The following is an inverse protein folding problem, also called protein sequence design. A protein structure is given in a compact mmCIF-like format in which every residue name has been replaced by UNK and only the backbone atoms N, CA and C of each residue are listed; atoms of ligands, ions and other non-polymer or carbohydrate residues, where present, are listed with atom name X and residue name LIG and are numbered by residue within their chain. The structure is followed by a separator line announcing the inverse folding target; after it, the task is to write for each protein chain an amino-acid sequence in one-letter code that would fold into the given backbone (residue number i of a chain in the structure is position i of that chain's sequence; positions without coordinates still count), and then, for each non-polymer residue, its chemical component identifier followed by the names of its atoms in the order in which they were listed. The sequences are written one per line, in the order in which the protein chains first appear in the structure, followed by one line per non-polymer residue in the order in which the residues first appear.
data_IF_394661384934
#
_entry.id   IF_394661384934
#
_cell.length_a   1.000
_cell.length_b   1.000
_cell.length_c   1.000
_cell.angle_alpha   90.00
_cell.angle_beta   90.00
_cell.angle_gamma   90.00
#
_symmetry.space_group_name_H-M   'P 1'
#
loop_
_entity.id
_entity.type
_entity.pdbx_description
1 polymer ?
#
# COMPACT_ATOMS: atom_id res chain seq x y z
N UNK A 1 -22.21 16.23 14.88
CA UNK A 1 -21.48 14.97 14.60
C UNK A 1 -20.19 15.16 13.95
N UNK A 2 -20.62 15.80 12.21
CA UNK A 2 -19.76 16.26 11.68
C UNK A 2 -18.73 17.09 12.32
N UNK A 3 -19.00 18.47 12.72
CA UNK A 3 -17.96 19.74 13.34
C UNK A 3 -17.08 18.79 14.77
N UNK A 4 -17.83 17.90 14.78
CA UNK A 4 -17.11 17.15 16.25
C UNK A 4 -15.97 16.38 16.08
N UNK A 5 -16.01 15.61 14.93
CA UNK A 5 -15.15 14.85 14.32
C UNK A 5 -13.90 15.77 14.15
N UNK A 6 -14.03 16.88 13.20
CA UNK A 6 -13.64 17.42 12.27
C UNK A 6 -12.83 18.53 13.31
N UNK A 7 -13.39 18.67 14.73
CA UNK A 7 -12.57 19.20 15.85
C UNK A 7 -11.64 18.79 16.47
N UNK A 8 -12.14 17.07 16.64
CA UNK A 8 -10.71 16.61 17.02
C UNK A 8 -9.58 15.74 16.39
N UNK A 9 -9.74 16.72 14.88
CA UNK A 9 -9.04 16.49 13.91
C UNK A 9 -7.83 17.49 13.77
N UNK A 10 -8.41 18.75 14.47
CA UNK A 10 -7.65 19.89 14.47
C UNK A 10 -7.32 20.59 12.60
N UNK A 11 -9.10 20.20 12.18
CA UNK A 11 -8.48 20.59 11.26
C UNK A 11 -8.09 19.96 10.20
N UNK A 12 -7.37 19.29 10.40
CA UNK A 12 -6.37 18.19 9.60
C UNK A 12 -6.92 17.42 8.65
N UNK A 13 -7.27 17.51 7.60
CA UNK A 13 -8.03 16.71 6.69
C UNK A 13 -7.26 16.11 5.44
N UNK A 14 -5.97 16.77 5.28
CA UNK A 14 -5.08 16.51 3.95
C UNK A 14 -3.75 14.97 4.56
N UNK A 15 -4.52 14.24 4.86
CA UNK A 15 -3.20 12.91 5.75
C UNK A 15 -3.22 12.38 4.46
N UNK A 16 -2.25 11.51 3.55
CA UNK A 16 -1.56 10.80 2.82
C UNK A 16 -2.62 9.90 3.08
N UNK A 17 -3.24 9.01 2.11
CA UNK A 17 -3.88 7.91 2.45
C UNK A 17 -3.28 6.30 1.55
N UNK A 18 -3.58 5.70 1.67
CA UNK A 18 -2.95 4.11 1.20
C UNK A 18 -2.63 4.31 -0.48
N UNK A 19 -3.80 5.09 -0.83
CA UNK A 19 -4.22 4.94 -2.02
C UNK A 19 -3.35 5.94 -3.12
N UNK A 20 -2.62 7.23 -2.07
CA UNK A 20 -2.11 7.75 -3.00
C UNK A 20 -0.52 7.15 -2.95
N UNK A 21 -0.31 6.22 -2.18
CA UNK A 21 1.05 5.14 -2.39
C UNK A 21 0.72 4.53 -3.63
N UNK A 22 -0.08 3.52 -3.00
CA UNK A 22 -0.40 2.55 -4.73
C UNK A 22 -0.23 2.45 -5.76
N UNK A 23 -0.85 3.97 -6.09
CA UNK A 23 -0.74 4.27 -7.35
C UNK A 23 0.44 4.63 -8.21
N UNK A 24 1.58 5.44 -7.29
CA UNK A 24 2.95 5.23 -7.41
C UNK A 24 3.46 4.09 -7.51
N UNK A 25 3.60 3.11 -6.28
CA UNK A 25 4.20 1.91 -6.39
C UNK A 25 4.08 0.92 -7.69
N UNK A 26 2.51 0.86 -8.27
CA UNK A 26 2.20 -0.34 -9.26
C UNK A 26 2.65 0.45 -10.51
N UNK A 27 2.37 1.86 -10.53
CA UNK A 27 3.37 2.49 -11.85
C UNK A 27 4.54 2.16 -11.72
N UNK A 28 5.32 2.36 -10.59
CA UNK A 28 7.39 2.11 -10.70
C UNK A 28 7.51 0.46 -11.04
N UNK A 29 6.91 -0.27 -10.54
CA UNK A 29 6.90 -1.73 -11.03
C UNK A 29 6.30 -1.83 -12.17
N UNK A 30 6.00 -1.26 -13.17
CA UNK A 30 5.59 -1.58 -14.38
C UNK A 30 4.27 -2.95 -14.49
N UNK A 31 3.84 -3.01 -13.50
CA UNK A 31 3.00 -4.09 -13.14
C UNK A 31 1.87 -4.79 -14.34
N UNK A 32 1.94 -5.84 -14.01
CA UNK A 32 0.66 -6.60 -15.19
C UNK A 32 -0.39 -6.13 -14.31
N UNK A 33 -1.27 -6.41 -15.06
CA UNK A 33 -2.93 -5.75 -14.86
C UNK A 33 -3.43 -7.36 -13.28
N UNK A 34 -2.55 -8.45 -13.52
CA UNK A 34 -2.98 -9.02 -12.55
C UNK A 34 -2.32 -9.18 -11.32
N UNK A 35 -1.15 -8.51 -11.28
CA UNK A 35 -0.39 -7.74 -10.02
C UNK A 35 -0.51 -6.60 -9.20
N UNK A 36 -1.05 -5.49 -10.37
CA UNK A 36 -2.02 -4.40 -9.75
C UNK A 36 -3.38 -4.63 -9.13
N UNK A 37 -4.00 -5.52 -9.45
CA UNK A 37 -5.18 -6.17 -8.82
C UNK A 37 -4.96 -6.88 -7.42
N UNK A 38 -4.00 -7.51 -7.55
CA UNK A 38 -3.64 -8.26 -6.15
C UNK A 38 -2.69 -7.55 -5.09
N UNK A 39 -1.58 -6.39 -5.71
CA UNK A 39 -1.86 -5.43 -4.85
C UNK A 39 -3.09 -4.39 -4.00
N UNK A 40 -4.02 -4.40 -4.52
CA UNK A 40 -5.28 -3.40 -4.49
C UNK A 40 -5.59 -4.13 -2.89
N UNK A 41 -5.95 -6.01 -3.76
CA UNK A 41 -6.40 -6.67 -2.79
C UNK A 41 -6.11 -6.68 -1.27
N UNK A 42 -4.49 -6.80 -1.73
CA UNK A 42 -3.87 -6.62 -0.37
C UNK A 42 -3.91 -5.45 0.81
N UNK A 43 -3.32 -4.47 -0.03
CA UNK A 43 -3.86 -3.15 0.19
C UNK A 43 -4.68 -2.82 1.24
N UNK A 44 -6.18 -3.10 0.31
CA UNK A 44 -7.53 -3.42 1.29
C UNK A 44 -7.50 -4.62 2.17
N UNK A 45 -7.00 -5.44 2.50
CA UNK A 45 -7.05 -6.29 3.49
C UNK A 45 -6.53 -5.87 4.68
N UNK A 46 -4.96 -5.14 4.71
CA UNK A 46 -4.42 -4.16 5.40
C UNK A 46 -5.32 -3.36 6.18
N UNK A 47 -6.08 -2.21 5.39
CA UNK A 47 -6.73 -1.31 5.89
C UNK A 47 -7.91 -2.09 6.53
N UNK A 48 -8.38 -3.36 6.67
CA UNK A 48 -9.50 -3.97 7.18
C UNK A 48 -8.80 -4.31 8.54
N UNK A 49 -7.42 -4.84 8.73
CA UNK A 49 -6.70 -5.04 10.12
C UNK A 49 -6.64 -4.37 10.94
N UNK A 50 -6.36 -4.04 12.05
CA UNK A 50 -6.68 -3.31 13.31
C UNK A 50 -5.32 -2.76 13.74
N UNK A 51 -4.84 -4.25 13.29
CA UNK A 51 -3.63 -3.86 13.84
C UNK A 51 -2.23 -3.45 12.78
N UNK A 52 -3.01 -3.26 12.03
CA UNK A 52 -1.95 -2.33 10.61
C UNK A 52 -1.99 -0.70 10.61
N UNK A 53 -3.47 -0.41 11.73
CA UNK A 53 -3.00 1.41 11.94
C UNK A 53 -1.58 1.69 12.47
N UNK A 54 -0.86 0.86 13.23
CA UNK A 54 0.78 1.25 13.38
C UNK A 54 1.85 2.01 12.32
N UNK A 55 1.40 1.05 11.14
CA UNK A 55 2.19 1.47 10.34
C UNK A 55 2.05 2.81 9.11
N UNK A 56 2.70 2.95 8.68
CA UNK A 56 2.78 4.23 7.70
C UNK A 56 2.06 4.02 6.39
N UNK A 57 1.25 4.40 5.98
CA UNK A 57 0.82 4.14 4.62
C UNK A 57 1.38 3.51 3.35
N UNK A 58 2.69 3.93 3.39
CA UNK A 58 3.62 3.78 2.78
C UNK A 58 3.89 2.22 2.64
N UNK A 59 4.88 2.23 3.80
CA UNK A 59 4.83 0.66 4.31
C UNK A 59 4.23 -0.08 3.88
N UNK A 60 2.38 -0.19 4.36
CA UNK A 60 1.88 -0.96 4.07
C UNK A 60 1.39 -1.38 2.41
N UNK A 61 1.73 -0.19 1.68
CA UNK A 61 2.05 -0.65 0.10
C UNK A 61 2.84 -1.05 -0.41
N UNK A 62 4.30 -0.85 -0.12
CA UNK A 62 5.51 -1.86 -0.06
C UNK A 62 5.35 -3.09 0.33
N UNK A 63 4.61 -3.35 1.05
CA UNK A 63 4.57 -4.78 1.91
C UNK A 63 3.79 -5.56 0.68
N UNK A 64 2.72 -5.07 0.43
CA UNK A 64 1.30 -5.77 -0.02
C UNK A 64 1.94 -5.86 -1.69
N UNK A 65 3.03 -4.76 -2.29
CA UNK A 65 3.80 -4.91 -3.41
C UNK A 65 4.77 -6.25 -3.24
N UNK A 66 5.22 -6.49 -2.43
CA UNK A 66 5.75 -7.55 -2.68
C UNK A 66 5.41 -8.70 -2.05
N UNK A 67 4.47 -9.09 -1.07
CA UNK A 67 3.77 -10.15 -1.01
C UNK A 67 2.74 -10.50 -2.42
N UNK A 68 2.68 -9.59 -3.08
CA UNK A 68 1.42 -9.73 -4.82
C UNK A 68 2.94 -10.27 -5.24
N UNK A 69 4.29 -10.12 -5.59
CA UNK A 69 5.46 -10.56 -6.28
C UNK A 69 5.89 -12.05 -5.71
N UNK A 70 5.70 -12.26 -4.39
CA UNK A 70 5.52 -13.23 -3.99
C UNK A 70 4.81 -14.61 -4.25
N UNK A 71 3.34 -13.81 -4.14
CA UNK A 71 2.53 -14.87 -4.47
C UNK A 71 2.40 -15.04 -6.26
N UNK A 72 2.48 -14.74 -6.59
CA UNK A 72 2.90 -14.45 -8.47
C UNK A 72 3.86 -15.04 -8.91
N UNK A 73 4.89 -15.39 -7.65
CA UNK A 73 6.30 -16.15 -8.25
C UNK A 73 6.85 -15.28 -9.36
N UNK A 74 6.83 -13.87 -9.57
CA UNK A 74 7.67 -12.49 -10.06
C UNK A 74 9.17 -12.80 -9.83
N UNK A 75 10.07 -12.60 -10.63
CA UNK A 75 11.35 -12.47 -9.94
C UNK A 75 11.28 -11.45 -11.31
N UNK A 76 12.93 -10.52 -10.36
CA UNK A 76 13.51 -10.45 -9.34
C UNK A 76 12.65 -10.09 -8.00
N UNK A 77 13.18 -10.59 -6.75
CA UNK A 77 12.17 -10.38 -5.29
C UNK A 77 13.00 -8.88 -5.22
N UNK A 78 11.84 -7.84 -4.74
CA UNK A 78 12.36 -6.96 -4.23
C UNK A 78 13.43 -6.55 -3.30
N UNK A 79 14.93 -6.43 -2.97
CA UNK A 79 16.02 -6.01 -2.25
C UNK A 79 17.04 -7.36 -2.79
N UNK A 80 16.53 -8.69 -3.56
CA UNK A 80 17.55 -8.92 -4.43
C UNK A 80 18.33 -8.11 -5.87
N UNK A 81 19.25 -7.45 -5.73
CA UNK A 81 19.61 -6.25 -6.56
C UNK A 81 20.67 -7.78 -6.69
N UNK A 82 20.24 -8.22 -8.67
CA UNK A 82 21.59 -9.45 -8.79
C UNK A 82 22.51 -8.87 -8.78
N UNK A 83 23.86 -9.67 -8.15
CA UNK A 83 24.89 -9.59 -8.38
C UNK A 83 24.86 -10.44 -9.76
N UNK A 84 25.28 -9.70 -10.52
CA UNK A 84 25.81 -9.88 -11.95
C UNK A 84 26.49 -8.12 -12.35
#
# INVERSE_FOLDING_TARGET
MEKSVVGKLEWTLTIPTVYVFLVRFVKAVEADKKMENMVYFLAELDLMQYAMIMFFPSMLVASAAHAARCILSKTPLWGCESQL
#
